data_IF_876537847682
#
_entry.id   IF_876537847682
#
_cell.length_a   1.000
_cell.length_b   1.000
_cell.length_c   1.000
_cell.angle_alpha   90.00
_cell.angle_beta   90.00
_cell.angle_gamma   90.00
#
_symmetry.space_group_name_H-M   'P 1'
#
loop_
_entity.id
_entity.type
_entity.pdbx_description
1 polymer ?
#
# COMPACT_ATOMS: atom_id res chain seq x y z
N UNK A 1 -0.89 -14.78 29.70
CA UNK A 1 -0.19 -15.39 28.90
C UNK A 1 0.16 -14.59 27.81
N UNK A 2 1.21 -13.17 28.18
CA UNK A 2 0.34 -11.69 28.06
C UNK A 2 2.01 -11.68 27.16
N UNK A 3 2.83 -12.32 26.10
CA UNK A 3 4.01 -12.03 25.80
C UNK A 3 4.30 -12.40 24.47
N UNK A 4 3.41 -12.74 23.61
CA UNK A 4 3.23 -12.56 22.06
C UNK A 4 3.25 -11.58 21.42
N UNK A 5 2.29 -10.12 21.96
CA UNK A 5 1.57 -9.32 21.46
C UNK A 5 2.70 -7.65 21.51
N UNK A 6 3.84 -7.57 22.52
CA UNK A 6 5.04 -7.12 22.31
C UNK A 6 5.76 -6.88 21.39
N UNK A 7 6.22 -8.26 20.86
CA UNK A 7 7.29 -8.58 20.01
C UNK A 7 6.39 -8.05 18.40
N UNK A 8 5.67 -7.72 17.87
CA UNK A 8 4.96 -7.68 16.59
C UNK A 8 5.40 -5.77 16.44
N UNK A 9 5.56 -5.51 17.70
CA UNK A 9 5.77 -3.27 17.44
C UNK A 9 7.65 -3.40 17.51
N UNK A 10 8.07 -4.30 18.21
CA UNK A 10 9.81 -4.34 17.91
C UNK A 10 10.16 -4.53 17.17
N UNK A 11 9.28 -5.58 16.23
CA UNK A 11 10.17 -5.86 14.88
C UNK A 11 9.81 -4.83 13.57
N UNK A 12 8.58 -3.81 13.82
CA UNK A 12 8.34 -2.36 13.28
C UNK A 12 9.49 -1.26 13.21
N UNK A 13 9.46 -1.01 14.84
CA UNK A 13 11.39 -0.21 15.03
C UNK A 13 12.37 -0.57 14.45
N UNK A 14 12.57 -2.16 14.56
CA UNK A 14 13.65 -3.10 13.83
C UNK A 14 13.82 -2.66 12.30
N UNK A 15 12.64 -2.59 11.64
CA UNK A 15 12.90 -2.31 9.94
C UNK A 15 13.02 -0.97 9.95
N UNK A 16 12.67 -0.38 10.34
CA UNK A 16 12.50 1.22 10.27
C UNK A 16 14.46 1.87 10.11
N UNK A 17 14.82 0.92 11.20
CA UNK A 17 16.39 1.02 11.60
C UNK A 17 17.46 0.26 10.40
N UNK A 18 16.58 -0.93 9.81
CA UNK A 18 17.19 -1.22 8.68
C UNK A 18 16.72 -0.48 7.38
N UNK A 19 15.94 0.28 7.16
CA UNK A 19 16.41 1.62 6.62
C UNK A 19 17.15 2.73 6.11
N UNK A 20 17.59 2.98 7.67
CA UNK A 20 18.31 4.29 8.05
C UNK A 20 19.83 3.43 7.45
N UNK A 21 20.31 1.83 7.64
CA UNK A 21 21.39 1.46 7.22
C UNK A 21 21.53 1.26 5.59
N UNK A 22 20.75 1.39 5.02
CA UNK A 22 20.70 1.65 3.53
C UNK A 22 21.12 2.87 2.94
N UNK A 23 20.91 4.00 3.66
CA UNK A 23 21.52 5.23 3.57
C UNK A 23 22.60 5.07 3.67
N UNK A 24 23.34 4.59 4.16
CA UNK A 24 24.55 4.88 4.15
C UNK A 24 25.64 3.77 3.31
N UNK A 25 24.81 3.25 3.18
CA UNK A 25 25.47 1.71 1.74
C UNK A 25 25.79 2.88 0.53
N UNK A 26 24.69 3.63 0.19
CA UNK A 26 24.72 4.73 -0.92
C UNK A 26 26.13 5.43 -0.93
N UNK A 27 26.63 5.98 0.38
CA UNK A 27 27.78 6.77 0.62
C UNK A 27 29.51 6.13 0.19
N UNK A 28 29.04 4.47 0.10
CA UNK A 28 30.79 3.83 -0.34
C UNK A 28 30.84 3.93 -1.68
N UNK A 29 29.92 3.79 -2.96
CA UNK A 29 29.52 3.59 -4.43
C UNK A 29 29.96 4.80 -5.05
N UNK A 30 30.42 6.28 -4.26
CA UNK A 30 31.11 7.41 -4.78
C UNK A 30 32.54 7.21 -4.72
N UNK A 31 32.63 6.28 -4.15
CA UNK A 31 34.42 6.12 -3.91
C UNK A 31 34.90 5.23 -4.54
N UNK A 32 34.86 4.29 -5.46
CA UNK A 32 34.99 3.11 -6.78
C UNK A 32 35.76 3.83 -8.10
N UNK A 33 34.50 4.90 -8.28
CA UNK A 33 34.38 5.30 -9.73
C UNK A 33 36.03 6.15 -9.81
N UNK A 34 36.47 6.55 -8.84
CA UNK A 34 37.57 7.35 -9.29
C UNK A 34 39.25 6.39 -9.69
N UNK A 35 39.15 5.26 -9.89
CA UNK A 35 40.40 5.00 -10.70
C UNK A 35 40.54 4.13 -11.60
N UNK A 36 39.56 4.54 -12.79
CA UNK A 36 40.04 3.83 -14.21
C UNK A 36 40.05 4.93 -15.03
N UNK A 37 40.69 6.06 -15.01
CA UNK A 37 41.03 7.47 -15.70
C UNK A 37 42.25 7.49 -16.27
N UNK A 38 43.23 6.14 -16.40
CA UNK A 38 44.29 6.83 -17.30
C UNK A 38 44.59 5.01 -17.62
N UNK A 39 44.36 4.76 -19.32
CA UNK A 39 45.09 4.27 -20.11
C UNK A 39 44.11 4.15 -21.40
N UNK A 40 44.12 5.08 -21.99
CA UNK A 40 44.29 4.41 -23.73
C UNK A 40 43.98 5.78 -24.74
N UNK A 41 45.41 6.38 -24.61
CA UNK A 41 45.78 7.48 -25.64
C UNK A 41 46.51 6.49 -26.78
N UNK A 42 46.14 6.04 -27.65
CA UNK A 42 46.56 5.81 -29.22
C UNK A 42 45.30 5.29 -30.43
N UNK A 43 45.10 6.36 -31.77
CA UNK A 43 45.07 6.38 -32.55
C UNK A 43 43.79 6.24 -33.33
N UNK A 44 43.18 7.37 -33.89
CA UNK A 44 42.53 7.29 -35.21
C UNK A 44 41.98 9.16 -35.18
N UNK A 45 42.85 9.44 -35.66
CA UNK A 45 41.99 11.08 -35.98
C UNK A 45 41.30 10.61 -37.15
N UNK A 46 40.01 10.66 -37.13
CA UNK A 46 38.68 11.16 -37.57
C UNK A 46 38.16 11.88 -36.65
N UNK A 47 38.00 13.29 -37.96
CA UNK A 47 37.36 14.65 -37.34
C UNK A 47 35.82 14.39 -37.33
N UNK A 48 35.70 13.95 -36.02
CA UNK A 48 34.06 14.10 -35.25
C UNK A 48 34.66 15.21 -34.70
N UNK A 49 33.64 16.33 -34.91
CA UNK A 49 33.91 17.61 -33.79
C UNK A 49 33.89 16.82 -32.48
N UNK A 50 34.74 17.17 -31.17
CA UNK A 50 34.85 16.27 -30.24
C UNK A 50 33.85 17.37 -29.41
N UNK A 51 33.18 18.97 -29.64
CA UNK A 51 32.46 19.22 -29.24
C UNK A 51 31.16 18.95 -29.22
N UNK A 52 30.58 18.11 -30.82
CA UNK A 52 29.36 17.92 -30.69
C UNK A 52 29.04 16.37 -30.00
N UNK A 53 30.06 16.04 -29.54
CA UNK A 53 30.13 14.41 -28.76
C UNK A 53 29.83 15.06 -27.52
N UNK A 54 30.70 15.78 -26.53
CA UNK A 54 30.24 16.52 -25.56
C UNK A 54 29.06 17.02 -24.93
N UNK A 55 28.48 18.01 -26.32
CA UNK A 55 27.18 18.35 -25.99
C UNK A 55 26.02 16.97 -25.95
N UNK A 56 26.17 15.97 -26.79
CA UNK A 56 25.62 15.04 -27.12
C UNK A 56 25.56 14.17 -25.49
N UNK A 57 26.72 14.01 -24.99
CA UNK A 57 26.61 13.58 -23.55
C UNK A 57 26.08 14.46 -22.35
N UNK A 58 25.86 15.51 -22.94
CA UNK A 58 25.43 16.47 -22.08
C UNK A 58 24.16 16.33 -21.51
N UNK A 59 23.35 16.46 -22.89
CA UNK A 59 22.26 16.10 -23.26
C UNK A 59 21.54 14.68 -22.88
N UNK A 60 22.24 13.57 -23.12
CA UNK A 60 22.20 12.26 -22.87
C UNK A 60 21.75 12.26 -21.00
N UNK A 61 22.53 12.80 -20.84
CA UNK A 61 22.86 12.87 -19.33
C UNK A 61 21.86 13.40 -18.72
N UNK A 62 21.35 15.07 -19.04
CA UNK A 62 20.33 16.11 -18.55
C UNK A 62 18.99 14.92 -18.65
N UNK A 63 18.75 14.24 -19.67
CA UNK A 63 17.66 13.64 -19.82
C UNK A 63 17.38 12.00 -19.25
N UNK A 64 18.36 11.47 -18.81
CA UNK A 64 18.80 10.35 -17.71
C UNK A 64 18.49 11.18 -16.24
N UNK A 65 18.87 12.20 -16.33
CA UNK A 65 18.46 13.08 -15.21
C UNK A 65 17.26 13.36 -14.65
N UNK A 66 16.38 13.66 -15.54
CA UNK A 66 14.76 14.02 -15.59
C UNK A 66 13.88 12.75 -15.82
N UNK A 67 14.65 11.72 -16.29
CA UNK A 67 13.80 10.27 -16.24
C UNK A 67 14.13 9.41 -14.99
N UNK A 68 14.87 9.72 -14.28
CA UNK A 68 15.17 9.13 -12.71
C UNK A 68 14.62 10.12 -12.07
N UNK A 69 14.64 11.22 -11.83
CA UNK A 69 13.49 12.06 -11.23
C UNK A 69 11.82 11.61 -11.41
N UNK A 70 11.53 11.80 -12.35
CA UNK A 70 10.35 11.76 -12.69
C UNK A 70 9.90 9.84 -11.94
N UNK A 71 10.58 9.19 -12.27
CA UNK A 71 10.65 7.75 -11.82
C UNK A 71 10.95 7.51 -10.28
N UNK A 72 11.53 8.84 -9.73
CA UNK A 72 11.28 8.51 -8.29
C UNK A 72 10.09 9.47 -8.05
N UNK A 73 9.47 10.47 -8.55
CA UNK A 73 8.39 10.79 -8.09
C UNK A 73 7.18 9.61 -7.60
N UNK A 74 7.11 9.71 -8.99
CA UNK A 74 6.64 8.26 -9.16
C UNK A 74 6.54 7.21 -8.07
N UNK A 75 7.56 6.78 -7.48
CA UNK A 75 7.63 5.84 -6.32
C UNK A 75 6.98 6.78 -5.19
N UNK A 76 7.70 8.03 -4.95
CA UNK A 76 7.67 8.71 -3.74
C UNK A 76 5.95 8.68 -3.85
N UNK A 77 5.10 8.87 -4.77
CA UNK A 77 3.53 9.18 -4.83
C UNK A 77 3.02 7.83 -4.40
N UNK A 78 3.26 6.51 -5.10
CA UNK A 78 2.78 5.44 -4.66
C UNK A 78 3.10 4.87 -2.98
N UNK A 79 4.32 5.14 -2.32
CA UNK A 79 4.84 5.26 -1.59
C UNK A 79 3.62 5.78 -0.05
N UNK A 80 3.19 7.29 -0.36
CA UNK A 80 3.06 7.72 0.39
C UNK A 80 1.49 7.27 0.46
N UNK A 81 0.90 6.82 -0.81
CA UNK A 81 -0.18 6.73 -0.96
C UNK A 81 -0.62 5.13 0.05
N UNK A 82 0.50 3.96 -0.24
CA UNK A 82 0.63 2.99 0.43
C UNK A 82 0.55 3.38 2.05
N UNK A 83 1.71 3.77 2.68
CA UNK A 83 2.00 4.63 3.87
C UNK A 83 0.54 4.85 4.51
N UNK A 84 -0.10 5.63 3.79
CA UNK A 84 -1.52 6.76 4.30
C UNK A 84 -2.29 4.89 4.59
N UNK A 85 -2.29 4.31 3.54
CA UNK A 85 -3.88 3.69 3.70
C UNK A 85 -3.30 2.17 4.75
N UNK A 86 -1.94 2.04 5.05
CA UNK A 86 -1.54 1.70 6.23
C UNK A 86 -1.65 2.36 7.72
N UNK A 87 -1.19 3.49 7.76
CA UNK A 87 -1.94 4.62 8.98
C UNK A 87 -3.05 4.60 9.53
N UNK A 88 -3.99 4.84 8.17
CA UNK A 88 -5.57 4.85 8.44
C UNK A 88 -5.95 3.58 8.89
N UNK A 89 -5.58 2.37 8.40
CA UNK A 89 -6.21 0.98 8.54
C UNK A 89 -5.53 0.57 10.23
N UNK A 90 -4.51 1.12 10.41
CA UNK A 90 -4.31 0.99 11.99
C UNK A 90 -4.91 1.99 13.05
N UNK A 91 -4.92 3.17 12.95
CA UNK A 91 -5.91 4.02 13.33
C UNK A 91 -6.97 3.55 13.60
N UNK A 92 -8.05 3.02 12.35
CA UNK A 92 -9.49 2.18 12.78
C UNK A 92 -9.75 0.79 12.98
N UNK A 93 -8.51 0.03 13.40
CA UNK A 93 -8.16 -1.05 13.31
C UNK A 93 -8.50 -1.04 15.12
N UNK A 94 -7.26 0.16 15.26
CA UNK A 94 -7.26 0.25 17.09
C UNK A 94 -8.55 0.90 17.12
N UNK A 95 -9.40 1.53 17.04
CA UNK A 95 -10.65 2.55 16.97
C UNK A 95 -12.38 1.88 17.31
N UNK A 96 -11.78 0.55 16.19
CA UNK A 96 -12.76 -0.31 16.06
C UNK A 96 -12.55 -1.85 17.58
N UNK A 97 -11.85 -1.85 18.02
CA UNK A 97 -11.19 -2.31 19.09
C UNK A 97 -12.00 -1.37 20.31
N UNK A 98 -11.65 0.25 20.30
CA UNK A 98 -12.44 0.58 21.40
C UNK A 98 -14.63 0.54 21.19
N UNK A 99 -14.78 0.60 20.27
CA UNK A 99 -16.14 1.10 19.54
C UNK A 99 -16.47 -0.05 18.31
N UNK A 100 -16.91 -1.25 18.56
CA UNK A 100 -17.01 -2.73 17.51
C UNK A 100 -17.98 -1.36 16.33
N UNK A 101 -17.73 -1.86 15.35
CA UNK A 101 -18.45 -2.04 14.08
C UNK A 101 -20.28 -1.72 14.39
N UNK A 102 -21.01 -0.91 14.38
CA UNK A 102 -22.31 -1.39 14.03
C UNK A 102 -22.80 -1.76 12.42
N UNK A 103 -22.39 -3.24 12.94
CA UNK A 103 -22.75 -3.62 11.82
C UNK A 103 -24.07 -3.91 10.63
N UNK A 104 -25.46 -3.55 11.49
CA UNK A 104 -26.20 -3.99 11.36
C UNK A 104 -26.78 -2.25 10.91
N UNK A 105 -26.49 -1.31 11.49
CA UNK A 105 -26.57 -0.04 10.77
C UNK A 105 -25.72 0.17 8.96
N UNK A 106 -24.50 -0.54 8.93
CA UNK A 106 -23.35 -0.74 7.56
C UNK A 106 -24.77 -1.60 6.90
N UNK A 107 -24.94 -2.52 7.37
CA UNK A 107 -26.05 -3.52 6.13
C UNK A 107 -27.43 -3.12 5.72
N UNK A 108 -28.39 -2.14 6.88
CA UNK A 108 -29.10 -1.50 6.09
C UNK A 108 -28.93 -0.40 5.48
N UNK A 109 -27.85 0.51 5.26
CA UNK A 109 -27.31 1.00 4.44
C UNK A 109 -27.41 0.55 2.94
N UNK A 110 -26.13 -0.66 3.14
CA UNK A 110 -25.90 -1.34 1.78
C UNK A 110 -27.22 -2.10 1.00
N UNK A 111 -28.05 -2.52 1.85
CA UNK A 111 -29.54 -3.01 1.47
C UNK A 111 -29.98 -1.56 0.46
N UNK A 112 -30.12 -0.52 1.36
CA UNK A 112 -31.02 0.28 0.67
C UNK A 112 -30.45 1.10 -0.99
N UNK A 113 -29.30 0.51 -1.01
CA UNK A 113 -28.45 1.08 -1.91
C UNK A 113 -29.03 -0.11 -3.20
N UNK A 114 -28.84 -1.47 -2.87
CA UNK A 114 -28.84 -2.61 -3.54
C UNK A 114 -30.10 -2.81 -4.73
N UNK A 115 -30.45 -3.36 -5.77
CA UNK A 115 -31.21 -3.64 -6.63
C UNK A 115 -31.46 -5.02 -6.67
N UNK A 116 -31.78 -5.72 -4.98
CA UNK A 116 -32.08 -7.10 -5.02
C UNK A 116 -32.13 -7.35 -2.93
N UNK A 117 -32.90 -8.45 -3.20
CA UNK A 117 -32.87 -9.38 -2.00
C UNK A 117 -30.99 -9.74 -1.50
N UNK A 118 -30.56 -9.54 -0.54
CA UNK A 118 -29.66 -10.45 0.27
C UNK A 118 -29.89 -11.78 0.58
N UNK A 119 -29.63 -12.66 -0.04
CA UNK A 119 -30.07 -14.35 0.42
C UNK A 119 -29.11 -14.71 2.23
N UNK A 120 -27.95 -14.34 2.24
CA UNK A 120 -27.32 -14.49 3.68
C UNK A 120 -26.36 -13.15 4.00
N UNK A 121 -25.71 -12.89 5.36
CA UNK A 121 -24.34 -12.49 5.32
C UNK A 121 -23.40 -13.22 5.84
N UNK A 122 -22.10 -13.25 5.62
CA UNK A 122 -20.98 -13.99 6.45
C UNK A 122 -20.67 -12.60 7.22
N UNK A 123 -20.20 -13.06 8.52
CA UNK A 123 -19.59 -12.53 9.49
C UNK A 123 -18.50 -13.25 10.15
N UNK A 124 -17.67 -12.64 10.62
CA UNK A 124 -17.10 -13.41 11.41
C UNK A 124 -17.72 -13.81 12.52
N UNK A 125 -17.28 -15.29 13.43
CA UNK A 125 -18.01 -15.95 14.57
C UNK A 125 -18.51 -15.46 15.44
N UNK A 126 -17.87 -14.44 16.12
CA UNK A 126 -18.18 -13.35 16.92
C UNK A 126 -18.98 -12.37 16.93
N UNK A 127 -18.91 -11.56 15.81
CA UNK A 127 -20.16 -10.87 14.84
C UNK A 127 -21.75 -11.29 14.71
N UNK A 128 -21.63 -12.89 14.36
CA UNK A 128 -22.95 -13.48 13.89
C UNK A 128 -23.27 -13.94 15.44
N UNK A 129 -22.64 -14.30 16.37
CA UNK A 129 -23.32 -14.38 17.73
C UNK A 129 -24.24 -13.36 18.37
N UNK A 130 -23.31 -11.70 17.80
CA UNK A 130 -24.27 -10.31 18.14
C UNK A 130 -24.96 -10.40 17.16
N UNK A 131 -24.93 -11.13 15.87
CA UNK A 131 -26.18 -10.76 15.07
C UNK A 131 -27.71 -10.61 15.50
N UNK A 132 -28.13 -9.92 15.32
CA UNK A 132 -30.02 -9.63 15.76
C UNK A 132 -31.05 -9.78 14.69
N UNK A 133 -30.76 -9.52 13.53
CA UNK A 133 -31.95 -9.29 12.38
C UNK A 133 -32.02 -10.55 12.01
N UNK A 134 -33.40 -10.69 12.10
CA UNK A 134 -33.85 -12.04 11.76
C UNK A 134 -34.41 -11.47 10.08
N UNK A 135 -34.40 -10.96 9.77
CA UNK A 135 -34.72 -10.63 8.25
C UNK A 135 -33.27 -11.01 7.82
N UNK A 136 -32.17 -11.37 8.18
CA UNK A 136 -30.79 -11.76 6.82
C UNK A 136 -30.39 -12.90 7.62
N UNK A 137 -30.45 -14.14 7.11
CA UNK A 137 -30.26 -14.87 7.76
C UNK A 137 -28.23 -14.39 7.61
N UNK A 138 -27.35 -15.20 8.95
CA UNK A 138 -26.59 -15.10 9.29
C UNK A 138 -25.23 -16.09 8.98
N UNK A 139 -24.90 -16.64 8.99
CA UNK A 139 -23.51 -17.95 8.30
C UNK A 139 -22.14 -17.53 8.65
N UNK A 140 -21.81 -17.73 10.10
CA UNK A 140 -20.03 -17.89 10.79
C UNK A 140 -19.00 -18.04 9.65
N UNK A 141 -17.98 -17.04 9.17
CA UNK A 141 -16.85 -17.46 8.56
C UNK A 141 -15.49 -17.43 9.73
N UNK A 142 -14.87 -18.40 9.78
CA UNK A 142 -13.35 -18.02 10.42
C UNK A 142 -12.29 -17.16 9.35
N UNK A 143 -12.87 -17.19 8.07
CA UNK A 143 -11.79 -16.46 7.19
C UNK A 143 -12.00 -14.95 7.30
N UNK A 144 -12.71 -14.58 7.89
CA UNK A 144 -13.36 -13.17 7.82
C UNK A 144 -12.79 -12.51 9.31
N UNK A 145 -12.19 -11.04 9.70
CA UNK A 145 -11.70 -10.40 10.62
C UNK A 145 -13.02 -9.86 11.22
N UNK A 146 -13.36 -9.63 12.38
CA UNK A 146 -14.57 -8.83 13.53
C UNK A 146 -14.56 -7.49 12.57
N UNK A 147 -15.67 -7.26 12.43
CA UNK A 147 -16.33 -6.12 11.34
C UNK A 147 -16.07 -6.06 10.30
N UNK A 148 -15.70 -7.01 9.70
CA UNK A 148 -15.80 -7.57 7.79
C UNK A 148 -17.47 -8.47 7.86
N UNK A 149 -18.20 -7.96 6.96
CA UNK A 149 -19.00 -8.69 5.98
C UNK A 149 -18.93 -8.76 4.57
N UNK A 150 -19.34 -10.00 4.22
CA UNK A 150 -19.77 -10.57 2.44
C UNK A 150 -21.34 -10.51 2.80
N UNK A 151 -21.93 -9.69 1.93
CA UNK A 151 -23.38 -10.06 1.54
C UNK A 151 -23.24 -11.03 0.30
N UNK A 152 -24.53 -12.28 0.18
CA UNK A 152 -24.54 -12.83 -0.77
C UNK A 152 -25.64 -12.87 -1.47
N UNK A 153 -26.12 -12.63 -2.57
CA UNK A 153 -27.22 -12.31 -3.51
C UNK A 153 -27.22 -13.69 -4.64
N UNK A 154 -28.64 -13.73 -5.27
CA UNK A 154 -28.38 -14.80 -5.98
C UNK A 154 -27.43 -14.63 -7.53
N UNK A 155 -27.20 -13.02 -7.48
CA UNK A 155 -26.30 -13.15 -8.85
C UNK A 155 -24.88 -12.85 -8.62
N UNK A 156 -25.00 -13.20 -7.35
CA UNK A 156 -22.82 -12.52 -6.83
C UNK A 156 -23.08 -12.20 -5.37
N UNK A 157 -22.03 -11.42 -4.89
CA UNK A 157 -21.53 -11.21 -3.73
C UNK A 157 -21.61 -9.95 -3.82
N UNK A 158 -21.54 -9.29 -2.20
CA UNK A 158 -21.23 -7.81 -2.33
C UNK A 158 -20.13 -8.11 -1.60
N UNK A 159 -18.85 -7.08 -1.90
CA UNK A 159 -17.27 -7.25 -0.69
C UNK A 159 -18.02 -6.10 0.22
N UNK A 160 -18.17 -5.97 1.90
CA UNK A 160 -17.87 -5.59 2.47
C UNK A 160 -17.12 -5.10 4.04
N UNK A 161 -16.06 -5.95 3.18
CA UNK A 161 -15.01 -5.81 4.61
C UNK A 161 -14.11 -4.73 4.84
N UNK A 162 -14.03 -4.61 6.15
CA UNK A 162 -13.45 -3.44 6.51
C UNK A 162 -12.16 -2.76 4.99
N UNK A 163 -11.46 -3.41 4.13
CA UNK A 163 -10.08 -2.86 3.85
C UNK A 163 -11.08 -2.51 2.63
N UNK A 164 -12.00 -3.08 1.91
CA UNK A 164 -12.85 -2.72 0.58
C UNK A 164 -13.38 -1.18 0.95
N UNK A 165 -13.78 -1.18 2.23
CA UNK A 165 -14.94 0.00 2.57
C UNK A 165 -14.05 1.27 2.94
N UNK A 166 -12.58 0.86 3.14
CA UNK A 166 -11.67 1.83 3.95
C UNK A 166 -11.00 2.43 2.74
N UNK A 167 -10.48 1.46 1.35
CA UNK A 167 -10.05 1.84 0.01
C UNK A 167 -10.90 2.53 -0.75
N UNK A 168 -12.21 2.39 -0.95
CA UNK A 168 -13.04 3.18 -1.56
C UNK A 168 -13.17 4.70 -0.85
N UNK A 169 -13.34 4.75 0.44
CA UNK A 169 -13.05 6.19 0.94
C UNK A 169 -11.78 7.17 0.92
N UNK A 170 -10.95 6.11 0.60
CA UNK A 170 -9.55 6.47 0.78
C UNK A 170 -9.68 7.46 -0.99
N UNK A 171 -10.13 6.08 -1.71
CA UNK A 171 -10.25 6.78 -3.23
C UNK A 171 -10.90 7.71 -3.54
N UNK A 172 -12.31 7.88 -3.17
CA UNK A 172 -13.21 9.18 -2.74
C UNK A 172 -12.44 10.50 -2.60
N UNK A 173 -11.42 10.29 -1.56
CA UNK A 173 -10.54 11.49 -0.82
C UNK A 173 -9.51 11.89 -1.87
N UNK A 174 -9.23 11.09 -2.62
CA UNK A 174 -8.24 11.45 -3.82
C UNK A 174 -8.55 12.86 -4.42
N UNK A 175 -7.34 13.29 -4.88
CA UNK A 175 -7.55 14.55 -5.46
C UNK A 175 -7.59 14.71 -6.89
#
# INVERSE_FOLDING_TARGET
MASDEFIALDAWFARADAGARLAEASSQIEGIASTESQREARGATGDISEDATCDDARERAIAECRRWHARLEDALDAACERLLCEIAAGVLARELQLAPCDLGALLAGIRNEMLGEPLRVRLHPEDCARWKDASLPCCADATLSPGDALLELREGSIDARFGVRLQAVLDACAP
#
